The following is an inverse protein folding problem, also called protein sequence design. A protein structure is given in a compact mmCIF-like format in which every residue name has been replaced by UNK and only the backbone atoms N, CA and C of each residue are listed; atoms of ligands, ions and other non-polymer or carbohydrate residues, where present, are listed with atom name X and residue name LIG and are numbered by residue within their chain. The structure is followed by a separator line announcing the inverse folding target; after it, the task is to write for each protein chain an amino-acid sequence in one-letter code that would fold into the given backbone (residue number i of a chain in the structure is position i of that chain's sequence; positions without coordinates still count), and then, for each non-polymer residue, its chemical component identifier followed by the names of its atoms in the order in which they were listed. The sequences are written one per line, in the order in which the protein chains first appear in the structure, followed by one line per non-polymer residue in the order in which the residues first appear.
data_IF_024960060283
#
_entry.id   IF_024960060283
#
_cell.length_a   1.000
_cell.length_b   1.000
_cell.length_c   1.000
_cell.angle_alpha   90.00
_cell.angle_beta   90.00
_cell.angle_gamma   90.00
#
_symmetry.space_group_name_H-M   'P 1'
#
loop_
_entity.id
_entity.type
_entity.pdbx_description
1 polymer ?
#
# COMPACT_ATOMS: atom_id res chain seq x y z
N UNK A 1 4.75 -12.65 14.60
CA UNK A 1 5.25 -12.60 14.54
C UNK A 1 6.77 -12.60 14.77
N UNK A 2 7.11 -12.80 14.71
CA UNK A 2 8.42 -12.43 15.10
C UNK A 2 9.02 -12.34 13.96
N UNK A 3 8.40 -12.78 13.06
CA UNK A 3 9.01 -12.50 11.91
C UNK A 3 9.30 -11.25 11.81
N UNK A 4 8.29 -10.58 11.95
CA UNK A 4 8.61 -9.74 11.76
C UNK A 4 9.65 -8.91 11.58
N UNK A 5 10.00 -9.09 12.26
CA UNK A 5 10.97 -8.26 12.50
C UNK A 5 11.68 -8.00 11.28
N UNK A 6 12.08 -8.74 11.01
CA UNK A 6 13.23 -9.26 10.33
C UNK A 6 13.33 -8.21 9.63
N UNK A 7 12.48 -8.00 8.51
CA UNK A 7 12.43 -7.57 8.07
C UNK A 7 12.87 -6.19 8.11
N UNK A 8 13.05 -5.42 8.70
CA UNK A 8 13.44 -4.04 8.48
C UNK A 8 14.38 -3.28 8.00
N UNK A 9 15.60 -4.35 7.76
CA UNK A 9 16.17 -3.48 6.83
C UNK A 9 15.67 -4.16 5.75
N UNK A 10 14.92 -4.65 5.22
CA UNK A 10 14.59 -4.79 4.31
C UNK A 10 14.06 -4.01 3.25
N UNK A 11 14.69 -3.74 2.03
CA UNK A 11 14.15 -2.81 1.30
C UNK A 11 13.12 -3.79 0.29
N UNK A 12 13.63 -4.76 0.45
CA UNK A 12 12.80 -5.30 -0.27
C UNK A 12 11.37 -6.22 0.17
N UNK A 13 11.26 -5.82 1.45
CA UNK A 13 10.10 -5.62 2.28
C UNK A 13 8.96 -4.65 1.55
N UNK A 14 9.47 -3.57 1.80
CA UNK A 14 9.02 -2.17 1.15
C UNK A 14 8.52 -2.27 -0.49
N UNK A 15 8.89 -2.98 -1.48
CA UNK A 15 8.96 -2.92 -2.58
C UNK A 15 7.89 -4.19 -2.71
N UNK A 16 7.75 -5.46 -1.49
CA UNK A 16 6.62 -6.27 -1.89
C UNK A 16 5.49 -5.27 -1.25
N UNK A 17 5.57 -4.50 -0.56
CA UNK A 17 4.13 -4.36 0.11
C UNK A 17 3.44 -3.01 -0.92
N UNK A 18 4.82 -2.45 -1.80
CA UNK A 18 4.05 -1.62 -2.58
C UNK A 18 3.42 -2.43 -3.45
N UNK A 19 4.04 -3.47 -4.02
CA UNK A 19 3.21 -4.17 -5.07
C UNK A 19 1.19 -4.62 -4.70
N UNK A 20 1.60 -5.12 -3.61
CA UNK A 20 0.57 -5.12 -2.66
C UNK A 20 -0.81 -4.51 -2.58
N UNK A 21 0.06 -3.30 -1.97
CA UNK A 21 -0.92 -2.38 -2.18
C UNK A 21 -1.40 -1.92 -3.28
N UNK A 22 -0.25 -1.61 -4.47
CA UNK A 22 -1.15 -1.31 -6.24
C UNK A 22 -2.27 -2.12 -6.04
N UNK A 23 -2.08 -3.88 -5.85
CA UNK A 23 -2.83 -4.23 -6.38
C UNK A 23 -4.16 -4.30 -5.66
N UNK A 24 -4.16 -3.79 -4.34
CA UNK A 24 -5.18 -3.66 -3.24
C UNK A 24 -6.31 -2.29 -3.74
N UNK A 25 -5.32 -1.25 -4.36
CA UNK A 25 -5.81 -0.18 -4.78
C UNK A 25 -6.77 -0.51 -5.72
N UNK A 26 -5.74 -1.21 -7.18
CA UNK A 26 -6.88 -1.24 -8.02
C UNK A 26 -7.89 -2.34 -7.95
N UNK A 27 -7.85 -3.26 -7.30
CA UNK A 27 -9.29 -4.06 -6.57
C UNK A 27 -10.43 -2.66 -5.60
N UNK A 28 -9.98 -2.36 -4.75
CA UNK A 28 -10.93 -1.20 -4.68
C UNK A 28 -11.19 -0.19 -5.76
N UNK A 29 -10.57 0.43 -6.19
CA UNK A 29 -11.28 1.61 -7.20
C UNK A 29 -12.05 0.47 -8.17
N UNK A 30 -11.85 -0.56 -8.70
CA UNK A 30 -12.92 -1.24 -9.05
C UNK A 30 -14.13 -1.64 -8.28
N UNK A 31 -13.95 -1.96 -7.43
CA UNK A 31 -15.13 -1.91 -6.37
C UNK A 31 -15.70 -0.51 -6.63
N UNK A 32 -15.01 0.90 -6.11
CA UNK A 32 -16.05 1.93 -6.14
C UNK A 32 -17.23 2.67 -7.62
N UNK A 33 -15.98 2.07 -8.45
CA UNK A 33 -16.62 2.21 -9.44
C UNK A 33 -18.21 1.41 -9.60
N UNK A 34 -18.59 0.27 -9.60
CA UNK A 34 -19.82 -0.18 -8.98
C UNK A 34 -20.49 0.23 -8.17
N UNK A 35 -20.00 0.54 -7.24
CA UNK A 35 -20.42 0.99 -5.81
C UNK A 35 -19.82 2.41 -5.03
N UNK A 36 -20.20 3.28 -5.68
CA UNK A 36 -19.58 4.93 -5.51
C UNK A 36 -19.78 5.52 -4.07
N UNK A 37 -21.11 4.60 -3.84
CA UNK A 37 -21.00 5.32 -2.18
C UNK A 37 -20.89 4.53 -0.77
N UNK A 38 -19.80 3.41 -1.39
CA UNK A 38 -19.14 3.54 -0.29
C UNK A 38 -18.50 3.86 0.03
N UNK A 39 -18.58 4.65 1.58
CA UNK A 39 -17.54 4.96 1.87
C UNK A 39 -16.48 4.59 2.43
N UNK A 40 -17.03 3.34 2.94
CA UNK A 40 -15.63 2.86 3.55
C UNK A 40 -14.60 2.20 2.91
N UNK A 41 -14.99 1.78 1.93
CA UNK A 41 -14.13 1.12 0.97
C UNK A 41 -13.44 2.47 0.47
N UNK A 42 -14.05 3.79 0.10
CA UNK A 42 -13.66 4.94 -0.73
C UNK A 42 -12.76 5.57 0.46
N UNK A 43 -12.52 5.24 1.90
CA UNK A 43 -11.63 6.00 3.04
C UNK A 43 -10.31 5.04 2.82
N UNK A 44 -10.30 3.22 2.60
CA UNK A 44 -9.84 2.51 2.70
C UNK A 44 -9.06 2.53 1.77
N UNK A 45 -9.43 2.86 0.56
CA UNK A 45 -8.61 3.56 -0.46
C UNK A 45 -7.50 4.80 -0.02
N UNK A 46 -8.21 5.36 -0.32
CA UNK A 46 -7.07 6.55 0.41
C UNK A 46 -6.40 6.14 1.32
N UNK A 47 -6.27 5.82 2.47
CA UNK A 47 -5.16 5.27 2.92
C UNK A 47 -4.50 3.99 2.89
N UNK A 48 -4.80 3.46 1.63
CA UNK A 48 -3.91 2.76 0.87
C UNK A 48 -3.11 3.68 0.20
N UNK A 49 -3.55 4.47 -0.57
CA UNK A 49 -2.68 5.47 -1.40
C UNK A 49 -1.66 5.56 -0.42
N UNK A 50 -2.26 6.38 0.31
CA UNK A 50 -1.34 6.80 1.14
C UNK A 50 -0.40 6.44 1.97
N UNK A 51 -0.59 5.40 2.30
CA UNK A 51 0.53 3.95 2.74
C UNK A 51 1.47 3.92 1.81
N UNK A 52 1.24 3.79 0.34
CA UNK A 52 2.01 3.09 -0.61
C UNK A 52 3.03 4.33 -1.15
N UNK A 53 2.20 5.88 -1.08
CA UNK A 53 3.40 6.85 -1.00
C UNK A 53 4.30 6.91 -0.25
N UNK A 54 3.82 6.88 1.03
CA UNK A 54 4.79 6.41 2.08
C UNK A 54 5.97 5.65 2.08
N UNK A 55 5.45 4.64 1.36
CA UNK A 55 6.61 3.47 0.94
C UNK A 55 7.41 3.59 -0.25
N UNK A 56 6.86 4.36 -1.17
CA UNK A 56 7.84 4.70 -2.13
C UNK A 56 8.74 5.85 -1.93
N UNK A 57 8.57 6.83 -1.29
CA UNK A 57 9.17 7.69 -0.31
C UNK A 57 10.30 6.93 0.05
N UNK A 58 9.83 6.13 1.22
CA UNK A 58 11.09 5.37 1.64
C UNK A 58 12.20 4.58 0.78
N UNK A 59 11.47 4.20 -0.38
CA UNK A 59 12.50 3.48 -1.36
C UNK A 59 13.41 4.42 -1.62
N UNK A 60 12.90 5.45 -2.14
CA UNK A 60 13.50 6.14 -3.14
C UNK A 60 14.55 6.63 -2.32
N UNK A 61 14.79 7.22 -0.57
CA UNK A 61 15.35 7.79 0.12
C UNK A 61 16.57 6.58 0.02
N UNK A 62 16.31 5.66 0.86
CA UNK A 62 17.00 4.22 0.64
C UNK A 62 17.40 4.02 -0.75
N UNK A 63 17.51 4.63 -1.46
CA UNK A 63 18.08 3.94 -2.76
C UNK A 63 19.25 5.42 -3.03
N UNK A 64 19.27 6.09 -2.68
CA UNK A 64 20.01 7.41 -2.58
C UNK A 64 21.21 7.35 -1.60
#
# INVERSE_FOLDING_TARGET
IGANRIHEKDTGSSAVQVSLLTEQINQLAKHLKTHQKDEHSRRGLLKMVSKRRTHLKYLAKNKS
#
